data_IF_739323490265
#
_entry.id   IF_739323490265
#
_cell.length_a   1.000
_cell.length_b   1.000
_cell.length_c   1.000
_cell.angle_alpha   90.00
_cell.angle_beta   90.00
_cell.angle_gamma   90.00
#
_symmetry.space_group_name_H-M   'P 1'
#
loop_
_entity.id
_entity.type
_entity.pdbx_description
1 polymer ?
#
# COMPACT_ATOMS: atom_id res chain seq x y z
N UNK A 1 -11.51 2.35 17.92
CA UNK A 1 -10.87 1.27 17.44
C UNK A 1 -10.55 2.02 15.53
N UNK A 2 -10.51 2.73 15.08
CA UNK A 2 -10.03 2.78 13.60
C UNK A 2 -8.16 2.59 13.73
N UNK A 3 -7.55 3.23 14.38
CA UNK A 3 -5.92 3.21 14.63
C UNK A 3 -5.46 1.39 14.36
N UNK A 4 -6.26 0.76 15.58
CA UNK A 4 -5.68 -0.47 15.49
C UNK A 4 -6.27 -1.74 13.87
N UNK A 5 -7.12 -1.11 13.38
CA UNK A 5 -7.79 -1.55 12.27
C UNK A 5 -6.28 -1.08 11.26
N UNK A 6 -6.10 0.32 11.00
CA UNK A 6 -5.47 0.37 9.41
C UNK A 6 -4.07 -0.07 10.06
N UNK A 7 -3.34 -0.08 11.46
CA UNK A 7 -1.70 -0.42 11.33
C UNK A 7 -2.33 -2.37 11.11
N UNK A 8 -3.29 -3.38 11.16
CA UNK A 8 -3.85 -4.56 10.79
C UNK A 8 -3.20 -4.66 9.47
N UNK A 9 -4.49 -3.58 8.96
CA UNK A 9 -4.03 -3.67 7.08
C UNK A 9 -2.56 -3.13 6.95
N UNK A 10 -1.66 -2.34 7.30
CA UNK A 10 -0.64 -1.93 6.84
C UNK A 10 0.37 -3.14 7.24
N UNK A 11 -0.01 -3.72 8.45
CA UNK A 11 0.77 -5.19 8.76
C UNK A 11 0.90 -5.96 7.82
N UNK A 12 -0.82 -6.41 7.11
CA UNK A 12 -1.19 -7.53 6.02
C UNK A 12 -0.34 -7.11 4.50
N UNK A 13 -0.54 -5.24 4.32
CA UNK A 13 0.31 -5.46 3.03
C UNK A 13 1.55 -5.12 2.58
N UNK A 14 2.29 -5.13 3.82
CA UNK A 14 3.84 -5.44 4.18
C UNK A 14 4.21 -6.91 3.72
N UNK A 15 3.40 -7.59 4.27
CA UNK A 15 3.33 -9.32 3.88
C UNK A 15 3.04 -9.47 2.85
N UNK A 16 2.10 -8.73 2.28
CA UNK A 16 1.93 -9.11 0.90
C UNK A 16 2.55 -8.65 -0.11
N UNK A 17 3.67 -6.88 -0.01
CA UNK A 17 4.46 -6.72 -0.68
C UNK A 17 5.88 -7.73 -0.51
N UNK A 18 5.55 -8.13 0.55
CA UNK A 18 6.64 -9.19 0.36
C UNK A 18 7.02 -10.50 -0.25
N UNK A 19 6.09 -10.78 -0.89
CA UNK A 19 5.18 -11.73 -1.98
C UNK A 19 5.47 -11.32 -2.77
N UNK A 20 5.54 -10.12 -2.92
CA UNK A 20 5.95 -9.80 -5.01
C UNK A 20 7.24 -9.76 -4.86
N UNK A 21 7.60 -10.63 -6.00
CA UNK A 21 9.06 -11.19 -6.53
C UNK A 21 9.60 -9.84 -7.36
N UNK A 22 8.59 -9.32 -8.28
CA UNK A 22 8.88 -7.38 -8.83
C UNK A 22 8.33 -6.43 -8.50
N UNK A 23 9.08 -5.51 -8.87
CA UNK A 23 9.01 -4.01 -8.42
C UNK A 23 7.36 -3.52 -8.95
N UNK A 24 6.73 -4.63 -9.86
CA UNK A 24 5.17 -4.20 -10.81
C UNK A 24 4.48 -4.64 -9.55
N UNK A 25 4.48 -5.90 -9.17
CA UNK A 25 3.82 -6.39 -8.29
C UNK A 25 3.66 -6.00 -6.92
N UNK A 26 4.77 -5.11 -6.28
CA UNK A 26 5.28 -4.38 -5.31
C UNK A 26 4.77 -3.15 -5.26
N UNK A 27 4.57 -2.41 -6.42
CA UNK A 27 3.97 -1.15 -7.27
C UNK A 27 2.38 -1.19 -7.03
N UNK A 28 1.78 -2.43 -7.77
CA UNK A 28 0.39 -2.86 -7.92
C UNK A 28 0.02 -3.26 -6.21
N UNK A 29 0.61 -3.74 -5.47
CA UNK A 29 0.09 -3.90 -4.29
C UNK A 29 0.17 -2.91 -3.14
N UNK A 30 1.08 -2.16 -3.84
CA UNK A 30 1.17 -0.76 -2.59
C UNK A 30 0.27 0.30 -3.37
N UNK A 31 -0.07 0.23 -4.59
CA UNK A 31 -1.46 0.88 -5.37
C UNK A 31 -2.51 1.19 -4.76
N UNK A 32 -3.13 -0.77 -4.70
CA UNK A 32 -4.37 -1.11 -4.19
C UNK A 32 -4.23 -0.89 -3.00
N UNK A 33 -3.49 -0.91 -1.88
CA UNK A 33 -3.73 -0.24 -0.40
C UNK A 33 -3.71 1.29 0.07
N UNK A 34 -2.79 1.76 -1.05
CA UNK A 34 -2.84 3.52 -1.45
C UNK A 34 -4.30 3.61 -1.44
N UNK A 35 -5.09 3.28 -2.77
CA UNK A 35 -5.87 3.40 -3.17
C UNK A 35 -6.98 3.49 -2.28
N UNK A 36 -7.47 2.09 -1.48
CA UNK A 36 -8.14 1.54 -0.09
C UNK A 36 -8.04 2.74 0.97
N UNK A 37 -6.40 3.18 1.31
CA UNK A 37 -6.69 4.35 2.21
C UNK A 37 -7.11 5.63 1.54
N UNK A 38 -6.29 6.29 0.30
CA UNK A 38 -6.83 7.63 -0.05
C UNK A 38 -8.44 7.53 -0.01
N UNK A 39 -8.82 6.65 -0.80
CA UNK A 39 -10.71 6.47 -0.48
C UNK A 39 -11.15 6.91 0.92
N UNK A 40 -10.68 6.36 1.62
CA UNK A 40 -11.04 6.94 3.19
C UNK A 40 -10.97 8.29 3.40
N UNK A 41 -10.17 9.14 2.58
CA UNK A 41 -10.01 10.25 2.83
C UNK A 41 -10.78 11.34 2.01
N UNK A 42 -11.24 10.94 0.54
CA UNK A 42 -11.64 11.08 -0.73
C UNK A 42 -10.46 11.24 -2.13
N UNK A 43 -9.69 10.98 -1.62
CA UNK A 43 -8.51 11.38 -2.72
C UNK A 43 -7.99 9.65 -2.92
N UNK A 44 -8.82 8.86 -3.79
CA UNK A 44 -7.92 7.27 -4.05
C UNK A 44 -7.52 7.35 -5.17
N UNK A 45 -7.03 8.64 -6.05
CA UNK A 45 -5.62 8.41 -7.18
C UNK A 45 -5.24 9.10 -6.22
N UNK A 46 -4.95 9.61 -5.44
CA UNK A 46 -3.39 10.57 -4.70
C UNK A 46 -2.97 9.28 -3.88
N UNK A 47 -3.91 8.69 -3.22
CA UNK A 47 -3.72 7.33 -2.30
C UNK A 47 -3.14 6.27 -3.31
N UNK A 48 -3.60 5.96 -4.23
CA UNK A 48 -3.06 4.98 -5.35
C UNK A 48 -1.54 5.30 -5.41
N UNK A 49 -1.43 6.76 -6.12
CA UNK A 49 -0.37 6.92 -6.54
C UNK A 49 0.97 7.04 -5.45
N UNK A 50 0.30 7.30 -4.31
CA UNK A 50 2.04 7.43 -2.88
C UNK A 50 1.89 6.01 -2.39
N UNK A 51 0.73 4.90 -3.00
CA UNK A 51 0.84 3.50 -2.27
C UNK A 51 1.65 2.81 -3.47
N UNK A 52 1.67 3.30 -4.82
CA UNK A 52 2.18 2.61 -5.87
C UNK A 52 3.88 2.90 -5.61
N UNK A 53 4.28 3.95 -5.43
CA UNK A 53 5.60 4.86 -5.22
C UNK A 53 5.95 4.27 -4.02
N UNK A 54 5.29 3.96 -3.06
CA UNK A 54 5.86 2.95 -1.25
C UNK A 54 6.21 2.04 -1.65
N UNK A 55 5.41 1.37 -2.16
CA UNK A 55 5.26 -0.28 -2.49
C UNK A 55 6.93 -0.73 -3.51
N UNK A 56 6.86 0.47 -4.29
CA UNK A 56 8.29 -0.07 -5.64
C UNK A 56 9.55 0.18 -4.40
N UNK A 57 9.54 1.29 -3.82
CA UNK A 57 10.61 1.88 -2.91
C UNK A 57 10.38 1.18 -1.75
N UNK A 58 10.57 0.14 -1.26
CA UNK A 58 10.12 -0.27 0.26
C UNK A 58 11.15 -2.09 -0.15
N UNK A 59 10.93 -2.28 -1.34
CA UNK A 59 11.97 -3.27 -1.65
C UNK A 59 13.43 -3.11 -1.65
N UNK A 60 13.61 -1.41 -0.98
CA UNK A 60 15.05 -1.36 -1.74
C UNK A 60 15.52 -0.31 -0.26
N UNK A 61 15.18 -0.69 0.95
CA UNK A 61 15.02 0.19 2.14
C UNK A 61 15.39 -1.19 3.06
#
# INVERSE_FOLDING_TARGET
MTVTRTLFALAGLAALAACGNTDLERAGTGALGGAAVGAAVDEPVAGAAIGAVGGALADDI
#
